data_IF_334561781110
#
_entry.id   IF_334561781110
#
_cell.length_a   1.000
_cell.length_b   1.000
_cell.length_c   1.000
_cell.angle_alpha   90.00
_cell.angle_beta   90.00
_cell.angle_gamma   90.00
#
_symmetry.space_group_name_H-M   'P 1'
#
loop_
_entity.id
_entity.type
_entity.pdbx_description
1 polymer ?
#
# COMPACT_ATOMS: atom_id res chain seq x y z
N UNK A 1 -19.23 8.45 32.31
CA UNK A 1 -18.00 8.80 32.05
C UNK A 1 -18.41 9.07 30.69
N UNK A 2 -17.91 10.64 30.07
CA UNK A 2 -18.17 10.70 28.41
C UNK A 2 -17.47 9.77 27.75
N UNK A 3 -17.79 9.45 26.46
CA UNK A 3 -17.11 8.34 25.66
C UNK A 3 -15.56 9.30 25.23
N UNK A 4 -14.44 8.46 25.29
CA UNK A 4 -13.66 8.56 24.66
C UNK A 4 -13.22 8.44 23.29
N UNK A 5 -12.97 9.64 22.67
CA UNK A 5 -13.14 9.66 20.98
C UNK A 5 -11.47 9.58 20.36
N UNK A 6 -10.67 9.02 19.55
CA UNK A 6 -9.02 8.49 19.34
C UNK A 6 -9.24 9.26 17.83
N UNK A 7 -8.45 9.54 17.32
CA UNK A 7 -7.93 9.36 15.78
C UNK A 7 -6.65 8.97 16.27
N UNK A 8 -6.25 8.13 14.93
CA UNK A 8 -5.16 7.28 14.75
C UNK A 8 -4.48 7.97 13.59
N UNK A 9 -3.09 8.00 13.06
CA UNK A 9 -3.22 8.57 12.17
C UNK A 9 -2.03 7.44 11.36
N UNK A 10 -1.94 7.94 10.01
CA UNK A 10 -0.29 6.86 9.40
C UNK A 10 0.53 6.26 9.79
N UNK A 11 1.13 7.51 10.78
CA UNK A 11 2.29 6.91 11.25
C UNK A 11 1.82 6.07 12.86
N UNK A 12 0.19 5.78 13.41
CA UNK A 12 -0.14 5.40 14.66
C UNK A 12 -0.05 6.05 15.27
N UNK A 13 -0.08 7.66 15.58
CA UNK A 13 0.07 8.16 16.20
C UNK A 13 -1.12 8.77 16.97
N UNK A 14 -1.55 8.66 18.07
CA UNK A 14 -2.49 8.90 18.70
C UNK A 14 -3.10 10.42 19.27
N UNK A 15 -3.92 10.70 18.69
CA UNK A 15 -4.82 12.03 18.99
C UNK A 15 -6.43 11.79 19.84
N UNK A 16 -6.56 12.74 20.81
CA UNK A 16 -7.87 13.06 21.37
C UNK A 16 -8.30 13.99 20.11
N UNK A 17 -9.63 13.24 19.33
CA UNK A 17 -10.65 14.12 18.55
C UNK A 17 -11.19 15.42 19.15
N UNK A 18 -11.14 15.88 20.59
CA UNK A 18 -11.37 16.86 20.79
C UNK A 18 -10.82 17.98 20.78
N UNK A 19 -9.53 17.39 21.06
CA UNK A 19 -7.74 18.16 21.35
C UNK A 19 -7.87 19.21 20.26
N UNK A 20 -7.24 20.08 20.50
CA UNK A 20 -6.75 20.90 19.75
C UNK A 20 -5.42 20.89 18.25
N UNK A 21 -5.06 19.67 18.89
CA UNK A 21 -3.77 19.63 18.27
C UNK A 21 -4.03 18.71 16.62
N UNK A 22 -5.24 18.10 16.73
CA UNK A 22 -6.00 17.57 15.78
C UNK A 22 -5.88 18.32 14.65
N UNK A 23 -6.83 19.40 15.39
CA UNK A 23 -7.27 20.53 14.41
C UNK A 23 -6.36 21.68 14.10
N UNK A 24 -5.45 21.67 14.74
CA UNK A 24 -4.09 22.47 14.39
C UNK A 24 -3.24 21.49 13.43
N UNK A 25 -3.23 19.98 12.81
CA UNK A 25 -2.65 18.93 12.22
C UNK A 25 -3.67 19.11 10.72
N UNK A 26 -4.65 19.47 10.87
CA UNK A 26 -5.54 19.13 9.66
C UNK A 26 -5.75 20.20 8.67
N UNK A 27 -5.69 21.57 9.75
CA UNK A 27 -6.16 22.88 9.21
C UNK A 27 -7.19 23.15 8.63
N UNK A 28 -8.58 22.50 8.90
CA UNK A 28 -9.86 22.16 8.91
C UNK A 28 -10.32 23.08 10.20
N UNK A 29 -11.29 23.82 9.40
CA UNK A 29 -12.48 24.05 10.59
C UNK A 29 -13.61 23.57 11.13
N UNK A 30 -13.79 22.63 10.68
CA UNK A 30 -14.67 21.64 11.20
C UNK A 30 -14.03 21.30 12.80
N UNK A 31 -15.40 20.84 13.61
CA UNK A 31 -15.05 20.02 14.49
C UNK A 31 -15.92 18.64 15.62
N UNK A 32 -15.56 18.21 16.24
CA UNK A 32 -16.44 16.84 16.83
C UNK A 32 -16.77 16.10 15.20
N UNK A 33 -18.05 15.55 15.54
CA UNK A 33 -18.19 14.67 14.17
C UNK A 33 -17.47 14.51 13.34
N UNK A 34 -17.68 16.52 12.43
CA UNK A 34 -17.23 16.64 11.40
C UNK A 34 -16.32 16.40 11.37
N UNK A 35 -15.54 16.61 11.67
CA UNK A 35 -13.64 16.86 12.12
C UNK A 35 -13.12 15.20 12.01
N UNK A 36 -13.97 14.29 12.79
CA UNK A 36 -13.51 12.59 12.90
C UNK A 36 -13.98 12.33 11.41
N UNK A 37 -15.19 12.46 10.76
CA UNK A 37 -15.97 11.88 9.47
C UNK A 37 -15.04 12.50 8.64
N UNK A 38 -14.31 13.81 7.99
CA UNK A 38 -13.71 14.38 7.21
C UNK A 38 -12.07 13.49 7.87
N UNK A 39 -11.76 13.58 9.17
CA UNK A 39 -10.59 13.18 8.78
C UNK A 39 -10.08 11.08 8.83
N UNK A 40 -11.52 10.51 8.94
CA UNK A 40 -11.66 9.29 8.53
C UNK A 40 -11.81 9.10 7.04
N UNK A 41 -12.44 10.05 6.50
CA UNK A 41 -12.96 9.65 5.37
C UNK A 41 -11.65 10.01 4.50
N UNK A 42 -11.05 11.11 4.61
CA UNK A 42 -10.09 11.96 3.24
C UNK A 42 -9.07 11.54 3.70
N UNK A 43 -8.45 11.60 4.86
CA UNK A 43 -6.95 11.73 5.67
C UNK A 43 -6.56 9.84 5.62
N UNK A 44 -7.37 9.02 6.05
CA UNK A 44 -6.75 7.82 6.17
C UNK A 44 -7.23 7.70 7.78
N UNK A 45 -7.39 8.32 8.47
CA UNK A 45 -7.55 8.02 10.00
C UNK A 45 -8.57 7.21 10.11
N UNK A 46 -8.24 6.19 11.30
CA UNK A 46 -8.94 5.44 11.95
C UNK A 46 -9.54 5.96 13.01
N UNK A 47 -10.71 5.94 13.45
CA UNK A 47 -11.61 6.32 14.65
C UNK A 47 -11.91 5.60 15.80
N UNK A 48 -11.13 5.23 16.95
CA UNK A 48 -12.14 4.69 17.58
C UNK A 48 -12.59 5.63 19.05
N UNK A 49 -13.58 4.77 18.93
CA UNK A 49 -14.54 5.37 20.57
C UNK A 49 -14.63 4.56 21.41
N UNK A 50 -14.47 4.94 22.99
CA UNK A 50 -14.59 3.91 24.14
C UNK A 50 -15.83 4.63 25.02
N UNK A 51 -16.94 3.82 25.21
CA UNK A 51 -17.65 4.04 25.95
C UNK A 51 -18.02 2.61 26.83
N UNK A 52 -17.48 2.89 28.05
CA UNK A 52 -18.45 1.69 29.10
C UNK A 52 -17.20 0.50 28.33
N UNK A 53 -18.31 -0.79 28.10
CA UNK A 53 -17.46 -2.05 27.91
C UNK A 53 -17.30 -1.79 26.22
N UNK A 54 -17.44 -1.00 25.44
CA UNK A 54 -18.28 -0.91 23.81
C UNK A 54 -17.34 -0.36 23.20
N UNK A 55 -16.78 -0.21 22.33
CA UNK A 55 -15.93 0.24 20.89
C UNK A 55 -16.65 0.46 19.83
N UNK A 56 -16.55 1.73 19.30
CA UNK A 56 -16.76 1.71 18.10
C UNK A 56 -15.32 2.12 17.07
N UNK A 57 -15.46 1.53 15.50
CA UNK A 57 -14.34 1.51 14.63
C UNK A 57 -14.84 2.14 13.97
N UNK A 58 -14.02 3.13 13.20
CA UNK A 58 -14.95 3.51 11.96
C UNK A 58 -13.52 4.15 11.26
N UNK A 59 -13.43 3.94 9.94
CA UNK A 59 -12.15 4.21 8.99
C UNK A 59 -12.76 4.12 7.31
N UNK A 60 -12.00 4.75 6.76
CA UNK A 60 -12.06 4.28 4.98
C UNK A 60 -11.20 3.25 4.83
N UNK A 61 -11.09 2.05 4.68
CA UNK A 61 -10.31 0.95 4.15
C UNK A 61 -9.40 1.30 3.17
N UNK A 62 -9.94 1.80 1.96
CA UNK A 62 -8.84 2.39 1.14
C UNK A 62 -8.11 3.14 1.23
N UNK A 63 -7.82 3.76 2.24
CA UNK A 63 -7.24 5.05 2.84
C UNK A 63 -6.29 4.94 4.23
N UNK A 64 -6.95 3.87 4.69
CA UNK A 64 -6.33 3.47 6.26
C UNK A 64 -5.59 2.47 6.12
N UNK A 65 -3.94 2.23 6.49
CA UNK A 65 -2.67 1.56 6.28
C UNK A 65 -3.13 0.71 7.50
N UNK A 66 -1.70 -0.42 7.83
CA UNK A 66 -2.06 -1.53 8.57
C UNK A 66 -0.94 -0.80 9.93
N UNK A 67 -0.11 0.51 9.68
CA UNK A 67 0.59 0.72 10.98
C UNK A 67 -0.62 1.37 12.09
N UNK A 68 -1.30 2.27 11.28
CA UNK A 68 -2.76 2.61 11.68
C UNK A 68 -3.98 1.87 12.63
N UNK A 69 -3.74 0.80 11.74
CA UNK A 69 -4.61 -0.35 12.17
C UNK A 69 -4.02 -0.93 13.03
N UNK A 70 -2.75 -1.39 13.38
CA UNK A 70 -2.00 -2.35 14.33
C UNK A 70 -2.24 -1.27 15.49
N UNK A 71 -1.96 -0.20 15.55
CA UNK A 71 -2.20 0.79 16.66
C UNK A 71 -3.25 0.77 17.09
N UNK A 72 -4.44 0.90 16.32
CA UNK A 72 -6.12 0.57 16.25
C UNK A 72 -6.04 -0.66 17.28
N UNK A 73 -5.71 -1.90 17.03
CA UNK A 73 -5.70 -2.89 17.67
C UNK A 73 -5.17 -3.03 18.92
N UNK A 74 -3.79 -2.43 18.76
CA UNK A 74 -3.57 -2.66 20.63
C UNK A 74 -4.12 -2.11 21.56
N UNK A 75 -4.65 -0.64 20.80
CA UNK A 75 -5.74 0.04 22.06
C UNK A 75 -6.64 -0.57 22.01
N UNK A 76 -7.66 -1.13 21.35
CA UNK A 76 -8.57 -1.92 21.40
C UNK A 76 -8.04 -3.46 22.63
N UNK A 77 -7.29 -4.07 22.21
CA UNK A 77 -6.66 -5.45 23.38
C UNK A 77 -6.39 -4.54 24.61
N UNK A 78 -6.08 -3.48 24.67
CA UNK A 78 -5.64 -2.73 25.67
C UNK A 78 -6.81 -2.57 26.79
N UNK A 79 -7.91 -2.17 26.25
CA UNK A 79 -9.16 -1.18 27.07
C UNK A 79 -10.23 -2.87 26.85
N UNK A 80 -9.84 -4.01 25.69
CA UNK A 80 -10.56 -5.03 26.09
C UNK A 80 -12.18 -5.34 26.16
N UNK A 81 -13.08 -4.37 25.29
CA UNK A 81 -14.41 -4.11 25.33
C UNK A 81 -14.85 -5.68 25.02
N UNK A 82 -16.27 -5.40 25.23
CA UNK A 82 -17.18 -6.69 25.14
C UNK A 82 -18.04 -6.95 23.98
N UNK A 83 -17.98 -5.50 23.14
CA UNK A 83 -18.97 -5.57 21.62
C UNK A 83 -17.83 -3.97 21.42
N UNK A 84 -18.09 -4.17 19.98
CA UNK A 84 -17.84 -3.56 18.90
C UNK A 84 -18.83 -3.46 17.82
N UNK A 85 -19.05 -1.85 17.56
CA UNK A 85 -19.66 -1.86 16.21
C UNK A 85 -18.65 -1.20 15.36
N UNK A 86 -18.56 -1.65 13.43
CA UNK A 86 -17.75 -1.05 12.71
C UNK A 86 -18.49 -0.36 12.05
N UNK A 87 -17.33 0.58 11.78
CA UNK A 87 -18.18 1.60 10.05
C UNK A 87 -16.82 2.06 9.19
N UNK A 88 -17.06 1.65 8.06
CA UNK A 88 -16.25 1.69 7.17
C UNK A 88 -17.13 2.34 5.73
N UNK A 89 -15.70 3.25 4.80
CA UNK A 89 -16.26 3.75 3.95
C UNK A 89 -15.73 3.34 2.98
N UNK A 90 -16.28 2.94 1.51
CA UNK A 90 -15.74 2.36 0.19
C UNK A 90 -16.71 3.18 -0.68
N UNK A 91 -17.06 4.41 -0.60
CA UNK A 91 -17.85 4.89 -1.42
C UNK A 91 -19.36 5.44 -0.77
N UNK A 92 -19.87 4.55 0.22
CA UNK A 92 -20.96 4.90 1.47
C UNK A 92 -20.40 4.35 2.64
N UNK A 93 -20.86 4.74 3.38
CA UNK A 93 -21.11 4.11 4.82
C UNK A 93 -21.61 3.29 5.17
N UNK A 94 -20.64 1.76 5.55
CA UNK A 94 -21.26 0.87 6.36
C UNK A 94 -21.38 0.73 7.46
N UNK A 95 -22.34 -0.30 8.01
CA UNK A 95 -22.19 -0.02 9.52
C UNK A 95 -22.62 -1.50 10.20
N UNK A 96 -21.54 -2.60 10.95
CA UNK A 96 -21.61 -3.66 11.70
C UNK A 96 -21.74 -3.40 12.80
N UNK A 97 -22.57 -4.59 13.79
CA UNK A 97 -21.96 -4.91 14.83
C UNK A 97 -21.48 -5.92 15.24
N UNK A 98 -20.33 -6.03 15.58
CA UNK A 98 -19.62 -7.81 15.94
C UNK A 98 -19.93 -8.17 17.63
N UNK A 99 -19.61 -8.96 18.24
CA UNK A 99 -19.88 -9.43 19.40
C UNK A 99 -18.74 -9.78 19.86
N UNK A 100 -17.54 -9.81 19.03
CA UNK A 100 -16.11 -10.11 19.59
C UNK A 100 -14.99 -9.66 18.85
N UNK A 101 -14.01 -8.91 19.42
CA UNK A 101 -13.09 -7.75 18.30
C UNK A 101 -12.28 -7.95 17.29
N UNK A 102 -12.11 -9.70 17.85
CA UNK A 102 -11.31 -10.45 16.82
C UNK A 102 -11.82 -10.69 15.32
N UNK A 103 -13.43 -10.44 15.82
CA UNK A 103 -14.10 -11.10 14.56
C UNK A 103 -14.08 -9.23 13.56
N UNK A 104 -14.29 -8.92 14.75
CA UNK A 104 -14.36 -7.22 13.89
C UNK A 104 -12.43 -7.07 12.93
N UNK A 105 -11.98 -6.92 13.76
CA UNK A 105 -10.43 -7.11 12.80
C UNK A 105 -10.32 -8.19 11.46
N UNK A 106 -10.70 -9.29 11.48
CA UNK A 106 -10.92 -9.85 10.36
C UNK A 106 -11.57 -9.74 9.13
N UNK A 107 -13.03 -8.51 9.89
CA UNK A 107 -14.04 -8.29 8.49
C UNK A 107 -13.27 -7.00 8.35
N UNK A 108 -12.62 -5.99 9.03
CA UNK A 108 -11.76 -4.50 8.52
C UNK A 108 -10.43 -4.79 7.52
N UNK A 109 -9.48 -6.58 8.29
CA UNK A 109 -8.74 -6.86 7.56
C UNK A 109 -9.10 -7.37 6.21
N UNK A 110 -10.46 -8.11 5.97
CA UNK A 110 -10.64 -8.55 4.85
C UNK A 110 -11.20 -7.08 4.09
N UNK A 111 -11.95 -6.32 4.17
CA UNK A 111 -12.63 -4.93 3.90
C UNK A 111 -11.47 -4.00 3.77
N UNK A 112 -9.81 -3.67 3.93
CA UNK A 112 -8.72 -3.40 3.95
C UNK A 112 -8.17 -3.95 2.44
N UNK A 113 -8.31 -5.16 2.48
CA UNK A 113 -7.63 -5.92 1.20
C UNK A 113 -8.39 -5.95 0.08
N UNK A 114 -9.89 -6.09 0.30
CA UNK A 114 -10.67 -5.59 -0.62
C UNK A 114 -10.73 -4.36 -1.17
N UNK A 115 -10.62 -2.60 -0.38
CA UNK A 115 -10.22 -2.08 -0.72
C UNK A 115 -8.67 -1.23 -1.23
N UNK A 116 -7.97 -2.42 -0.89
CA UNK A 116 -6.90 -2.10 -1.62
C UNK A 116 -6.17 -2.08 -2.84
N UNK A 117 -7.18 -3.31 -2.90
CA UNK A 117 -7.48 -3.32 -4.73
C UNK A 117 -8.41 -1.75 -5.29
N UNK A 118 -7.99 -0.46 -4.67
CA UNK A 118 -8.87 0.82 -5.11
C UNK A 118 -7.76 2.05 -4.49
N UNK A 119 -6.75 2.32 -4.53
CA UNK A 119 -5.72 3.20 -4.39
C UNK A 119 -6.62 4.51 -4.58
N UNK A 120 -7.28 5.01 -4.28
CA UNK A 120 -8.70 6.09 -4.50
C UNK A 120 -9.26 5.62 -5.55
N UNK A 121 -9.56 4.78 -5.39
CA UNK A 121 -10.55 3.79 -7.01
C UNK A 121 -9.87 4.46 -8.75
N UNK A 122 -8.79 4.63 -8.11
CA UNK A 122 -7.34 4.65 -9.35
C UNK A 122 -6.68 3.57 -9.69
N UNK A 123 -6.98 2.11 -9.03
CA UNK A 123 -6.22 1.17 -9.11
C UNK A 123 -6.30 -0.44 -8.59
N UNK A 124 -7.10 -0.95 -9.65
CA UNK A 124 -7.74 -1.91 -9.18
C UNK A 124 -6.55 -3.01 -9.35
N UNK A 125 -6.20 -4.49 -8.49
CA UNK A 125 -5.22 -5.23 -8.76
C UNK A 125 -5.98 -6.75 -8.09
N UNK A 126 -5.54 -7.97 -8.55
CA UNK A 126 -5.72 -9.09 -8.11
C UNK A 126 -4.34 -9.81 -7.80
N UNK A 127 -4.28 -10.63 -7.38
CA UNK A 127 -2.47 -10.94 -6.53
C UNK A 127 -2.94 -13.00 -7.04
N UNK A 128 -1.93 -12.91 -7.64
CA UNK A 128 -1.39 -14.15 -8.62
C UNK A 128 -0.45 -15.07 -7.41
N UNK A 129 -0.26 -16.52 -7.81
CA UNK A 129 0.93 -16.84 -7.57
C UNK A 129 2.08 -16.82 -8.41
N UNK A 130 2.94 -16.23 -8.22
CA UNK A 130 4.14 -16.57 -9.53
C UNK A 130 4.31 -18.15 -10.06
N UNK A 131 4.19 -19.21 -9.10
CA UNK A 131 3.82 -20.51 -9.84
C UNK A 131 3.26 -21.03 -10.70
N UNK A 132 1.69 -19.87 -11.13
CA UNK A 132 0.89 -20.08 -12.10
C UNK A 132 1.08 -19.48 -13.40
N UNK A 133 1.95 -18.43 -13.34
CA UNK A 133 2.61 -17.86 -14.61
C UNK A 133 2.78 -18.53 -15.73
N UNK A 134 2.37 -18.22 -17.06
CA UNK A 134 2.64 -19.12 -18.22
C UNK A 134 4.28 -19.31 -18.83
N UNK A 135 4.41 -20.46 -19.09
CA UNK A 135 5.85 -20.37 -19.42
C UNK A 135 6.63 -19.65 -19.96
N UNK A 136 5.41 -18.91 -21.26
CA UNK A 136 6.20 -17.69 -22.29
C UNK A 136 6.17 -16.79 -21.04
N UNK A 137 5.57 -16.04 -19.97
CA UNK A 137 5.56 -15.12 -19.89
C UNK A 137 6.57 -14.65 -19.25
N UNK A 138 7.59 -13.11 -19.57
CA UNK A 138 9.18 -12.69 -19.40
C UNK A 138 9.48 -13.06 -17.36
N UNK A 139 7.99 -12.80 -16.78
CA UNK A 139 8.24 -12.55 -15.26
C UNK A 139 8.45 -14.44 -14.73
N UNK A 140 7.80 -15.19 -15.57
CA UNK A 140 8.37 -16.98 -15.22
C UNK A 140 9.69 -16.90 -14.99
N UNK A 141 10.35 -16.18 -15.49
CA UNK A 141 12.28 -16.52 -16.33
C UNK A 141 12.45 -16.03 -14.73
N UNK A 142 11.86 -14.79 -14.81
CA UNK A 142 12.91 -14.35 -13.72
C UNK A 142 12.52 -14.28 -12.45
N UNK A 143 11.40 -15.37 -12.17
CA UNK A 143 11.10 -16.01 -11.14
C UNK A 143 11.73 -17.02 -10.88
N UNK A 144 11.78 -18.01 -11.79
CA UNK A 144 12.78 -18.77 -11.73
C UNK A 144 14.65 -18.50 -11.14
N UNK A 145 14.73 -17.69 -11.71
CA UNK A 145 16.28 -17.15 -11.70
C UNK A 145 16.21 -17.03 -10.24
N UNK A 146 15.55 -16.22 -9.54
CA UNK A 146 15.56 -15.98 -7.79
C UNK A 146 15.32 -16.99 -7.22
N UNK A 147 14.55 -18.01 -7.70
CA UNK A 147 13.96 -19.17 -7.13
C UNK A 147 15.34 -20.10 -6.67
N UNK A 148 16.14 -19.79 -7.70
CA UNK A 148 17.31 -21.14 -8.40
C UNK A 148 18.47 -20.29 -7.74
N UNK A 149 18.82 -19.00 -7.56
CA UNK A 149 19.51 -18.18 -6.55
C UNK A 149 19.47 -18.19 -5.19
N UNK A 150 18.18 -19.06 -4.38
CA UNK A 150 18.12 -18.78 -3.19
C UNK A 150 17.58 -17.23 -2.92
N UNK A 151 17.32 -16.49 -3.34
CA UNK A 151 16.40 -14.91 -3.47
C UNK A 151 17.69 -13.95 -3.74
N UNK A 152 18.48 -14.05 -4.35
CA UNK A 152 19.99 -13.41 -4.32
C UNK A 152 19.43 -13.10 -6.24
N UNK A 153 19.69 -11.46 -6.49
CA UNK A 153 19.89 -11.50 -8.37
C UNK A 153 21.18 -10.73 -7.95
N UNK A 154 21.63 -10.94 -9.00
CA UNK A 154 23.36 -10.04 -8.93
C UNK A 154 22.98 -9.30 -10.17
N UNK A 155 22.61 -7.93 -10.62
CA UNK A 155 22.66 -7.19 -11.36
C UNK A 155 24.16 -6.76 -12.32
N UNK A 156 25.24 -7.34 -11.75
CA UNK A 156 26.48 -7.07 -12.72
C UNK A 156 26.50 -8.60 -13.28
N UNK A 157 25.83 -9.13 -13.11
CA UNK A 157 25.95 -10.79 -13.98
C UNK A 157 24.57 -11.30 -14.78
N UNK A 158 23.47 -10.60 -14.40
CA UNK A 158 22.46 -11.14 -15.12
C UNK A 158 21.67 -9.82 -15.97
N UNK A 159 22.75 -8.84 -16.22
CA UNK A 159 21.65 -7.01 -17.03
C UNK A 159 21.19 -7.83 -18.44
N UNK A 160 21.83 -8.47 -18.86
CA UNK A 160 21.77 -8.67 -20.60
C UNK A 160 20.29 -9.74 -20.39
N UNK A 161 20.08 -10.82 -19.72
CA UNK A 161 19.47 -11.55 -19.32
C UNK A 161 18.32 -10.36 -18.56
N UNK A 162 18.36 -9.90 -17.98
CA UNK A 162 17.11 -9.20 -17.37
C UNK A 162 16.73 -7.86 -18.48
N UNK A 163 17.52 -7.70 -19.24
CA UNK A 163 17.07 -6.77 -20.42
C UNK A 163 16.68 -7.28 -21.37
N UNK A 164 16.98 -8.35 -22.18
CA UNK A 164 16.27 -9.26 -22.89
C UNK A 164 14.91 -9.48 -22.63
N UNK A 165 14.24 -9.82 -21.32
CA UNK A 165 13.17 -10.64 -21.16
C UNK A 165 12.45 -9.49 -20.54
N UNK A 166 12.99 -8.31 -20.40
CA UNK A 166 12.06 -7.59 -19.63
C UNK A 166 11.82 -6.01 -20.37
N UNK A 167 12.78 -5.65 -21.02
CA UNK A 167 13.40 -4.55 -22.02
C UNK A 167 13.31 -3.37 -21.34
N UNK A 168 14.17 -3.67 -20.16
CA UNK A 168 14.57 -2.33 -19.15
C UNK A 168 12.78 -2.09 -18.12
N UNK A 169 11.69 -3.24 -18.11
CA UNK A 169 10.90 -2.37 -17.20
C UNK A 169 10.90 -3.23 -15.96
N UNK A 170 12.07 -2.65 -15.24
CA UNK A 170 13.14 -2.94 -14.00
C UNK A 170 12.96 -2.15 -13.13
N UNK A 171 12.74 -2.17 -11.80
CA UNK A 171 13.40 -1.45 -10.82
C UNK A 171 14.35 -2.37 -9.64
N UNK A 172 14.65 -1.19 -8.48
CA UNK A 172 15.76 -1.72 -7.79
C UNK A 172 15.06 -0.99 -6.91
N UNK A 173 14.74 -1.27 -5.52
CA UNK A 173 14.25 -0.79 -4.39
C UNK A 173 15.02 -1.47 -2.96
N UNK A 174 15.53 -0.47 -2.38
CA UNK A 174 16.46 -0.87 -1.11
C UNK A 174 15.47 -0.03 0.25
N UNK A 175 15.69 -0.31 1.14
CA UNK A 175 14.93 0.70 2.29
C UNK A 175 16.62 0.51 3.06
N UNK A 176 17.47 1.61 3.53
CA UNK A 176 18.32 1.75 3.96
C UNK A 176 17.87 1.46 5.72
N UNK A 177 19.13 1.52 6.62
CA UNK A 177 18.70 1.05 7.94
C UNK A 177 18.23 2.09 8.38
N UNK A 178 17.28 1.30 9.29
CA UNK A 178 16.76 2.90 10.52
C UNK A 178 15.86 3.71 9.27
N UNK A 179 15.63 3.60 8.17
CA UNK A 179 14.70 4.27 7.12
C UNK A 179 13.30 3.62 7.19
N UNK A 180 12.28 4.23 7.27
CA UNK A 180 10.80 3.78 6.76
C UNK A 180 10.70 4.03 5.61
N UNK A 181 11.83 4.71 4.63
CA UNK A 181 11.34 4.89 2.77
C UNK A 181 11.51 4.15 2.18
N UNK A 182 11.43 4.11 0.93
CA UNK A 182 11.73 2.95 0.23
C UNK A 182 12.47 3.86 -0.95
N UNK A 183 13.56 3.19 -1.52
CA UNK A 183 15.04 4.22 -2.33
C UNK A 183 14.70 3.33 -3.44
N UNK A 184 14.88 3.88 -4.87
CA UNK A 184 15.14 3.47 -6.21
C UNK A 184 16.86 3.77 -5.69
N UNK A 185 17.48 2.53 -5.97
CA UNK A 185 18.63 2.45 -6.41
C UNK A 185 18.97 2.08 -7.99
N UNK A 186 18.24 1.51 -8.79
CA UNK A 186 18.41 1.53 -10.37
C UNK A 186 16.81 1.10 -11.06
N UNK A 187 16.74 1.62 -12.04
CA UNK A 187 15.40 2.14 -13.04
C UNK A 187 16.46 1.32 -14.45
N UNK A 188 15.63 0.81 -14.84
CA UNK A 188 15.79 0.18 -16.14
C UNK A 188 15.03 1.29 -16.91
N UNK A 189 15.44 1.12 -18.48
CA UNK A 189 14.87 2.17 -19.24
C UNK A 189 13.87 1.83 -20.09
N UNK A 190 13.19 0.51 -19.71
CA UNK A 190 11.75 0.59 -20.01
C UNK A 190 10.48 0.74 -18.83
N UNK A 191 10.60 1.69 -17.63
CA UNK A 191 9.67 2.20 -17.40
C UNK A 191 9.11 3.58 -17.77
N UNK A 192 8.03 3.44 -18.78
CA UNK A 192 7.09 4.60 -19.27
C UNK A 192 6.02 4.92 -18.38
N UNK A 193 6.26 5.40 -17.55
CA UNK A 193 5.13 5.76 -16.35
C UNK A 193 5.12 7.48 -16.26
N UNK A 194 5.80 7.88 -17.21
CA UNK A 194 5.88 9.33 -17.21
C UNK A 194 6.76 9.68 -18.11
N UNK A 195 6.41 10.75 -19.07
CA UNK A 195 7.05 11.29 -20.34
C UNK A 195 8.97 11.66 -19.67
N UNK A 196 8.70 12.29 -18.65
CA UNK A 196 10.24 12.69 -18.16
C UNK A 196 10.47 11.28 -17.10
N UNK A 197 11.82 11.15 -18.16
CA UNK A 197 12.12 9.63 -17.92
C UNK A 197 13.50 9.29 -16.57
N UNK A 198 13.78 10.85 -16.43
CA UNK A 198 14.47 11.51 -15.56
C UNK A 198 13.91 11.53 -13.78
N UNK A 199 12.50 11.15 -14.06
CA UNK A 199 11.67 11.18 -12.80
C UNK A 199 12.34 10.73 -11.88
N UNK A 200 13.05 9.35 -11.81
CA UNK A 200 13.32 8.55 -10.43
C UNK A 200 15.10 9.24 -10.33
N UNK A 201 15.48 10.09 -11.05
CA UNK A 201 16.34 10.49 -10.41
C UNK A 201 16.71 11.70 -9.91
N UNK A 202 15.37 12.48 -9.72
CA UNK A 202 15.04 13.59 -8.90
C UNK A 202 14.36 13.16 -8.40
N UNK A 203 13.47 12.16 -7.79
CA UNK A 203 12.58 11.38 -6.74
C UNK A 203 13.06 10.03 -6.32
N UNK A 204 13.99 10.19 -5.65
CA UNK A 204 14.79 8.94 -5.01
C UNK A 204 13.55 8.24 -4.40
N UNK A 205 13.15 8.31 -3.60
CA UNK A 205 11.77 7.28 -3.01
C UNK A 205 10.68 6.74 -4.39
N UNK A 206 9.91 5.87 -3.77
CA UNK A 206 8.87 5.39 -4.48
C UNK A 206 7.46 6.24 -4.04
N UNK A 207 7.20 6.64 -2.88
CA UNK A 207 6.43 7.42 -2.61
C UNK A 207 6.40 9.04 -3.04
N UNK A 208 7.41 9.87 -3.71
CA UNK A 208 7.52 10.85 -4.17
C UNK A 208 7.37 10.74 -5.66
N UNK A 209 7.28 9.61 -6.12
CA UNK A 209 6.92 9.96 -7.84
C UNK A 209 6.16 10.88 -7.97
N UNK A 210 5.76 11.48 -9.37
CA UNK A 210 5.22 12.43 -10.21
C UNK A 210 3.56 11.82 -10.01
N UNK A 211 2.88 10.88 -9.87
CA UNK A 211 2.08 10.54 -9.15
C UNK A 211 1.87 9.86 -8.23
N UNK A 212 1.44 10.78 -7.01
CA UNK A 212 1.17 10.84 -5.94
C UNK A 212 0.28 9.35 -5.32
N UNK A 213 -0.44 9.04 -6.28
CA UNK A 213 -1.56 7.86 -5.44
C UNK A 213 -0.73 6.30 -6.88
N UNK A 214 -0.22 6.87 -7.57
CA UNK A 214 0.36 5.48 -7.88
C UNK A 214 1.60 5.48 -7.19
N UNK A 215 2.44 6.20 -6.47
CA UNK A 215 3.57 6.09 -5.78
C UNK A 215 3.45 5.35 -4.23
N UNK A 216 1.84 6.08 -3.95
CA UNK A 216 1.68 5.29 -2.57
C UNK A 216 1.39 3.85 -2.74
N UNK A 217 0.36 3.51 -4.20
CA UNK A 217 -0.10 2.36 -4.14
C UNK A 217 1.14 1.63 -4.53
N UNK A 218 2.20 1.85 -5.46
CA UNK A 218 3.64 0.98 -5.26
C UNK A 218 3.93 0.74 -3.80
N UNK A 219 4.17 1.63 -3.20
CA UNK A 219 4.55 1.58 -1.67
C UNK A 219 4.08 0.57 -0.79
N UNK A 220 3.08 0.59 -0.77
CA UNK A 220 2.59 -0.44 0.26
C UNK A 220 2.71 -1.81 -0.71
N UNK A 221 2.54 -2.35 -2.03
CA UNK A 221 3.04 -3.52 -2.42
C UNK A 221 3.96 -4.09 -2.31
N UNK A 222 5.05 -2.79 -2.22
CA UNK A 222 6.47 -3.49 -2.13
C UNK A 222 6.57 -3.31 -0.23
N UNK A 223 6.41 -2.53 0.54
CA UNK A 223 6.57 -2.90 1.77
C UNK A 223 6.03 -4.27 2.30
N UNK A 224 4.43 -4.40 1.48
CA UNK A 224 4.46 -5.85 2.12
C UNK A 224 5.17 -7.57 1.49
N UNK A 225 5.35 -7.16 0.38
CA UNK A 225 6.63 -7.84 -0.56
C UNK A 225 7.90 -8.06 0.25
N UNK A 226 8.54 -7.34 0.91
CA UNK A 226 9.69 -7.11 1.92
C UNK A 226 9.33 -7.48 3.42
N UNK A 227 8.14 -7.29 3.97
CA UNK A 227 7.88 -7.70 5.29
C UNK A 227 7.61 -9.09 4.94
N UNK A 228 6.98 -9.40 4.07
CA UNK A 228 6.61 -10.87 4.56
C UNK A 228 8.03 -11.93 3.65
N UNK A 229 9.01 -11.22 3.03
CA UNK A 229 9.88 -12.44 1.88
C UNK A 229 9.25 -13.15 1.88
N UNK A 230 8.05 -12.67 0.70
CA UNK A 230 7.77 -13.92 -0.33
C UNK A 230 7.82 -12.79 -1.61
N UNK A 231 7.30 -13.69 -2.65
CA UNK A 231 7.43 -13.34 -4.31
C UNK A 231 6.13 -12.64 -3.73
N UNK A 232 5.67 -11.22 -4.78
CA UNK A 232 4.29 -10.83 -4.79
C UNK A 232 4.03 -10.95 -6.31
N UNK A 233 3.25 -11.47 -6.67
CA UNK A 233 2.48 -11.26 -8.32
C UNK A 233 1.52 -10.54 -8.12
N UNK A 234 1.20 -9.51 -9.12
CA UNK A 234 -0.21 -8.89 -9.09
C UNK A 234 -0.60 -8.52 -10.72
N UNK A 235 -1.63 -8.92 -11.41
CA UNK A 235 -2.21 -7.67 -12.26
C UNK A 235 -2.77 -6.90 -11.33
N UNK A 236 -2.66 -5.63 -12.58
CA UNK A 236 -3.14 -4.64 -11.98
C UNK A 236 -3.52 -3.36 -13.52
N UNK A 237 -4.54 -3.02 -12.89
CA UNK A 237 -5.87 -2.17 -14.10
C UNK A 237 -5.55 -0.53 -13.14
N UNK A 238 -5.01 0.26 -13.66
CA UNK A 238 -4.98 1.70 -13.20
C UNK A 238 -4.64 2.91 -13.82
N UNK A 239 -5.41 3.95 -13.68
CA UNK A 239 -5.22 5.05 -13.89
C UNK A 239 -3.80 6.25 -13.45
N UNK A 240 -2.68 6.09 -14.60
CA UNK A 240 -1.74 6.81 -14.15
C UNK A 240 -1.42 8.08 -14.78
N UNK A 241 -1.16 9.23 -13.48
CA UNK A 241 -1.53 10.61 -13.95
C UNK A 241 0.18 11.15 -14.19
N UNK A 242 0.50 11.14 -15.67
CA UNK A 242 2.19 12.09 -15.64
C UNK A 242 1.32 13.73 -15.56
N UNK A 243 2.27 14.74 -14.51
CA UNK A 243 2.32 15.70 -14.53
C UNK A 243 2.16 16.71 -15.72
N UNK A 244 2.90 15.62 -17.33
CA UNK A 244 3.44 16.23 -18.11
C UNK A 244 2.15 15.76 -19.39
N UNK A 245 1.84 14.99 -18.98
CA UNK A 245 0.50 14.53 -19.69
C UNK A 245 -0.84 15.09 -19.78
N UNK A 246 -1.01 15.35 -20.93
CA UNK A 246 -2.65 16.43 -21.23
C UNK A 246 -4.00 15.66 -20.54
N UNK A 247 -3.78 14.27 -20.29
CA UNK A 247 -4.73 13.02 -19.87
C UNK A 247 -3.90 12.10 -19.37
N UNK A 248 -4.49 11.32 -18.16
CA UNK A 248 -3.75 10.28 -17.40
C UNK A 248 -4.27 8.66 -18.18
N UNK A 249 -3.25 8.28 -18.49
CA UNK A 249 -3.57 7.28 -19.14
C UNK A 249 -3.96 6.01 -18.18
N UNK A 250 -4.31 4.76 -18.92
CA UNK A 250 -4.84 3.52 -18.20
C UNK A 250 -3.54 2.51 -18.14
N UNK A 251 -3.01 1.84 -17.14
CA UNK A 251 -1.66 1.01 -17.52
C UNK A 251 -2.46 0.02 -17.05
N UNK A 252 -2.46 -1.28 -17.93
CA UNK A 252 -3.00 -2.63 -17.75
C UNK A 252 -1.54 -3.39 -17.41
N UNK A 253 -1.00 -4.06 -16.21
CA UNK A 253 0.16 -4.84 -16.49
C UNK A 253 0.13 -5.77 -15.45
N UNK A 254 1.35 -6.63 -15.52
CA UNK A 254 1.46 -7.97 -14.11
C UNK A 254 3.05 -7.39 -13.83
N UNK A 255 2.69 -6.68 -12.40
CA UNK A 255 3.92 -6.94 -11.73
C UNK A 255 4.06 -7.76 -11.15
N UNK A 256 5.69 -8.21 -10.61
CA UNK A 256 6.42 -8.91 -10.14
C UNK A 256 7.05 -8.52 -9.13
N UNK A 257 6.97 -8.60 -7.80
CA UNK A 257 7.81 -7.90 -6.79
C UNK A 257 8.73 -9.10 -5.62
N UNK A 258 10.09 -9.35 -6.24
CA UNK A 258 11.14 -10.45 -5.27
C UNK A 258 11.87 -9.97 -4.09
N UNK A 259 11.65 -9.99 -3.06
CA UNK A 259 12.42 -10.02 -2.16
C UNK A 259 13.61 -10.38 -2.02
N UNK A 260 14.90 -9.35 -2.33
CA UNK A 260 16.35 -9.87 -2.18
C UNK A 260 16.63 -10.34 -0.41
N UNK A 261 17.82 -11.30 -0.88
CA UNK A 261 19.14 -11.26 0.44
C UNK A 261 20.22 -10.63 -0.40
N UNK A 262 20.39 -9.98 0.53
CA UNK A 262 21.96 -8.36 0.28
C UNK A 262 22.69 -8.79 1.79
N UNK A 263 24.01 -8.95 0.85
CA UNK A 263 25.27 -9.58 2.21
C UNK A 263 25.28 -8.13 3.37
N UNK A 264 24.82 -7.31 3.39
CA UNK A 264 24.71 -6.20 4.54
C UNK A 264 23.41 -5.97 5.44
N UNK A 265 22.30 -7.06 4.87
CA UNK A 265 21.15 -7.32 5.43
C UNK A 265 20.51 -6.32 5.45
N UNK A 266 20.55 -5.59 4.34
CA UNK A 266 19.41 -4.53 4.38
C UNK A 266 18.29 -5.33 3.54
N UNK A 267 16.92 -4.48 3.41
CA UNK A 267 15.80 -5.07 2.43
C UNK A 267 15.83 -4.61 1.29
N UNK A 268 15.70 -5.07 0.38
CA UNK A 268 15.89 -4.86 -0.91
C UNK A 268 14.88 -5.68 -1.60
N UNK A 269 14.33 -4.97 -3.15
CA UNK A 269 12.83 -5.52 -3.88
C UNK A 269 14.19 -5.71 -5.23
N UNK A 270 13.96 -6.47 -6.29
CA UNK A 270 13.72 -6.62 -7.24
C UNK A 270 12.26 -6.34 -7.75
N UNK A 271 11.73 -5.52 -8.92
CA UNK A 271 10.52 -5.10 -9.07
C UNK A 271 10.32 -5.39 -10.85
N UNK A 272 9.63 -6.22 -11.10
CA UNK A 272 9.51 -6.15 -13.04
C UNK A 272 8.13 -5.69 -13.31
N UNK A 273 7.75 -4.90 -13.81
CA UNK A 273 6.09 -4.90 -14.66
C UNK A 273 6.03 -5.20 -16.39
N UNK A 274 5.31 -5.82 -16.75
CA UNK A 274 5.06 -6.12 -18.18
C UNK A 274 4.17 -5.69 -18.53
N UNK A 275 3.96 -5.10 -19.48
CA UNK A 275 2.31 -4.95 -20.56
C UNK A 275 1.50 -5.86 -20.37
N UNK A 276 0.20 -5.81 -19.85
CA UNK A 276 -0.71 -7.02 -20.14
C UNK A 276 -2.04 -6.37 -20.48
N UNK A 277 -2.60 -6.04 -21.42
CA UNK A 277 -3.79 -5.48 -22.08
C UNK A 277 -5.09 -6.91 -22.06
N UNK A 278 -5.01 -8.12 -21.48
CA UNK A 278 -5.68 -8.55 -21.08
C UNK A 278 -6.86 -8.62 -19.71
N UNK A 279 -5.63 -7.91 -19.01
CA UNK A 279 -6.18 -7.68 -17.97
C UNK A 279 -7.56 -6.76 -18.07
N UNK A 280 -9.02 -6.98 -17.03
CA UNK A 280 -10.02 -6.16 -16.87
C UNK A 280 -10.34 -6.23 -15.60
N UNK A 281 -10.00 -5.54 -14.97
CA UNK A 281 -10.36 -5.53 -13.50
C UNK A 281 -11.89 -4.23 -13.11
N UNK A 282 -12.31 -3.67 -14.03
CA UNK A 282 -13.19 -2.67 -13.89
C UNK A 282 -14.64 -3.05 -14.33
#
# INVERSE_FOLDING_TARGET
>A
MMPLTLLIDESGKVYDANGWAIRSKLGVAASGSALVDYAARNCGYIELKFGGSKCSLKLAPGRANYVSFSAASSLVDKHKPERMSLAWYDGEWHYEIVTNPQAAFERIVGEMWANRATAGGRFRSHLWSPLDLPGSNPLKTVFGLWQASGGCIDLATVPDLLNSQLRGKYAFIVRPPGSAKLSYTSVGTGIEAYRDQSWHTKQQTVADQPDYYYGRFLLETYREAMLAREPTLLDVDGHIEDPQADKPFNAKYTRLALPLVTSEGYDALFCASVPNRSIDLW
#
